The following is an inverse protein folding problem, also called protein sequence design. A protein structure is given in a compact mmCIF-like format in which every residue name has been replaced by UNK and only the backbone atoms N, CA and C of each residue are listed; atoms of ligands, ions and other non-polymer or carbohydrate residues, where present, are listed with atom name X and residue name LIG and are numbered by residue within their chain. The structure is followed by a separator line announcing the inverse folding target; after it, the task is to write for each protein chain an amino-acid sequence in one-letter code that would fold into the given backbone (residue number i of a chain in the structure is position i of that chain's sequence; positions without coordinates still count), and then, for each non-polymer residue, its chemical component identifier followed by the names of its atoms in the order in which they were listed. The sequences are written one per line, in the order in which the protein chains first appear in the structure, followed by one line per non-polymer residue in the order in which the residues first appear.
data_IF_850266204824
#
_entry.id   IF_850266204824
#
_cell.length_a   1.000
_cell.length_b   1.000
_cell.length_c   1.000
_cell.angle_alpha   90.00
_cell.angle_beta   90.00
_cell.angle_gamma   90.00
#
_symmetry.space_group_name_H-M   'P 1'
#
loop_
_entity.id
_entity.type
_entity.pdbx_description
1 polymer ?
#
# COMPACT_ATOMS: atom_id res chain seq x y z
N UNK A 1 25.92 -1.86 7.99
CA UNK A 1 25.14 -0.89 8.45
C UNK A 1 23.97 -0.20 7.17
N UNK A 2 24.43 0.16 5.66
CA UNK A 2 23.90 0.71 4.40
C UNK A 2 23.19 -0.16 4.28
N UNK A 3 23.44 -1.77 4.24
CA UNK A 3 22.01 -2.38 3.88
C UNK A 3 20.70 -2.37 4.84
N UNK A 4 20.79 -2.24 6.04
CA UNK A 4 20.01 -2.19 6.78
C UNK A 4 19.17 -0.75 6.78
N UNK A 5 19.62 0.10 6.12
CA UNK A 5 18.91 1.33 5.98
C UNK A 5 18.05 0.94 4.61
N UNK A 6 18.90 0.50 3.92
CA UNK A 6 17.99 0.56 2.20
C UNK A 6 17.01 -0.70 2.41
N UNK A 7 16.89 -1.55 3.40
CA UNK A 7 15.43 -2.27 3.90
C UNK A 7 14.94 -1.48 4.66
N UNK A 8 15.21 -0.93 5.40
CA UNK A 8 14.09 0.13 6.53
C UNK A 8 13.59 0.91 5.37
N UNK A 9 14.70 1.24 4.25
CA UNK A 9 13.36 2.61 3.55
C UNK A 9 12.96 1.59 2.70
N UNK A 10 13.13 0.81 2.02
CA UNK A 10 12.20 -0.17 1.23
C UNK A 10 10.54 -0.38 2.35
N UNK A 11 10.65 -0.62 3.61
CA UNK A 11 9.53 -1.25 4.31
C UNK A 11 8.70 0.31 4.78
N UNK A 12 9.42 1.29 4.78
CA UNK A 12 8.99 2.66 5.26
C UNK A 12 8.38 2.70 3.98
N UNK A 13 8.50 2.86 2.61
CA UNK A 13 8.23 3.52 1.39
C UNK A 13 6.64 2.45 1.26
N UNK A 14 6.73 0.94 1.00
CA UNK A 14 5.64 0.52 1.59
C UNK A 14 4.71 0.73 2.65
N UNK A 15 4.84 0.94 3.35
CA UNK A 15 3.96 1.58 4.73
C UNK A 15 3.21 2.54 4.43
N UNK A 16 4.19 3.75 3.41
CA UNK A 16 3.74 4.94 2.80
C UNK A 16 2.66 4.52 1.85
N UNK A 17 3.15 3.77 1.20
CA UNK A 17 1.75 3.57 0.14
C UNK A 17 0.53 3.10 0.60
N UNK A 18 0.69 2.13 1.19
CA UNK A 18 -0.09 1.34 2.15
C UNK A 18 -1.28 2.42 2.50
N UNK A 19 -0.74 3.15 3.31
CA UNK A 19 -1.34 4.59 3.94
C UNK A 19 -2.35 5.26 3.17
N UNK A 20 -1.56 5.39 2.25
CA UNK A 20 -1.96 6.24 0.75
C UNK A 20 -3.60 5.38 0.34
N UNK A 21 -2.84 4.30 0.00
CA UNK A 21 -4.23 3.43 -0.40
C UNK A 21 -5.45 3.25 0.46
N UNK A 22 -5.17 3.08 1.41
CA UNK A 22 -6.18 3.16 2.68
C UNK A 22 -7.25 4.84 2.74
N UNK A 23 -6.22 5.84 2.30
CA UNK A 23 -7.18 7.28 2.33
C UNK A 23 -7.54 7.24 1.06
N UNK A 24 -7.24 6.66 0.15
CA UNK A 24 -8.21 6.49 -1.37
C UNK A 24 -9.68 5.83 -1.10
N UNK A 25 -9.14 4.81 -0.72
CA UNK A 25 -10.24 3.79 0.10
C UNK A 25 -10.95 4.50 0.60
N UNK A 26 -11.05 5.67 1.83
CA UNK A 26 -12.00 6.19 2.30
C UNK A 26 -12.58 7.30 1.48
N UNK A 27 -11.99 7.73 0.89
CA UNK A 27 -12.20 8.79 -0.13
C UNK A 27 -13.25 8.28 -0.96
N UNK A 28 -12.86 7.06 -1.43
CA UNK A 28 -13.76 6.07 -2.78
C UNK A 28 -15.37 6.04 -2.09
N UNK A 29 -15.08 5.35 -0.47
CA UNK A 29 -16.52 4.82 0.35
C UNK A 29 -17.17 6.14 0.87
N UNK A 30 -16.67 7.76 0.59
CA UNK A 30 -17.11 8.65 1.40
C UNK A 30 -18.19 8.83 -0.24
N UNK A 31 -17.76 8.68 -1.33
CA UNK A 31 -18.41 8.81 -2.77
C UNK A 31 -19.32 7.78 -3.39
N UNK A 32 -19.08 7.06 -2.23
CA UNK A 32 -20.40 5.55 -2.60
C UNK A 32 -19.66 5.02 -4.16
N UNK A 33 -18.34 5.14 -4.15
CA UNK A 33 -17.71 4.67 -5.70
C UNK A 33 -16.99 3.01 -5.40
N UNK A 34 -17.56 2.10 -5.24
CA UNK A 34 -17.42 0.88 -5.34
C UNK A 34 -15.83 -0.02 -6.14
N UNK A 35 -16.34 0.83 -7.49
CA UNK A 35 -14.98 0.41 -8.68
C UNK A 35 -14.08 0.98 -8.18
N UNK A 36 -13.74 2.42 -7.45
CA UNK A 36 -12.82 2.68 -7.37
C UNK A 36 -11.66 2.31 -5.54
N UNK A 37 -13.20 1.89 -4.93
CA UNK A 37 -12.70 0.90 -3.79
C UNK A 37 -12.20 -0.33 -3.81
N UNK A 38 -12.50 -0.97 -4.90
CA UNK A 38 -12.25 -2.45 -5.30
C UNK A 38 -10.90 -1.80 -5.95
N UNK A 39 -10.57 -0.82 -6.91
CA UNK A 39 -9.28 -0.47 -7.56
C UNK A 39 -8.18 -0.69 -6.14
N UNK A 40 -8.93 0.19 -4.93
CA UNK A 40 -7.28 0.44 -4.41
C UNK A 40 -7.23 -0.11 -3.55
N UNK A 41 -8.37 -1.30 -3.26
CA UNK A 41 -8.04 -2.31 -2.67
C UNK A 41 -6.78 -3.51 -2.98
N UNK A 42 -7.16 -3.45 -4.63
CA UNK A 42 -6.03 -4.74 -5.38
C UNK A 42 -4.88 -3.92 -5.17
N UNK A 43 -5.16 -2.87 -5.67
CA UNK A 43 -3.51 -1.74 -5.27
C UNK A 43 -3.12 -1.89 -3.65
N UNK A 44 -3.80 -1.98 -3.04
CA UNK A 44 -2.80 -2.35 -1.65
C UNK A 44 -2.73 -3.88 -1.25
N UNK A 45 -3.71 -4.64 -1.79
CA UNK A 45 -3.41 -6.37 -1.82
C UNK A 45 -1.92 -6.67 -2.35
N UNK A 46 -1.76 -5.75 -3.68
CA UNK A 46 -0.37 -6.23 -4.17
C UNK A 46 0.98 -5.52 -3.14
N UNK A 47 0.91 -4.28 -2.77
CA UNK A 47 1.82 -3.86 -1.77
C UNK A 47 1.86 -4.66 -0.82
N UNK A 48 1.14 -5.08 -0.26
CA UNK A 48 1.00 -6.07 1.06
C UNK A 48 1.51 -7.25 0.77
N UNK A 49 1.54 -7.67 -0.28
CA UNK A 49 1.90 -8.98 -0.70
C UNK A 49 3.74 -9.20 -0.83
N UNK A 50 4.03 -7.61 -1.36
CA UNK A 50 5.44 -7.50 -1.71
C UNK A 50 6.39 -8.06 -0.64
N UNK A 51 6.40 -8.04 0.84
CA UNK A 51 7.08 -8.16 1.35
C UNK A 51 7.28 -9.97 1.24
N UNK A 52 6.23 -10.58 1.34
CA UNK A 52 6.17 -11.72 1.18
C UNK A 52 6.91 -12.62 0.00
N UNK A 53 6.67 -11.88 -1.44
CA UNK A 53 7.25 -12.73 -2.37
C UNK A 53 8.97 -11.95 -2.56
N UNK A 54 9.28 -10.96 -2.03
CA UNK A 54 10.93 -10.87 -2.32
C UNK A 54 11.58 -10.97 -1.38
N UNK A 55 11.57 -11.35 -0.48
CA UNK A 55 12.29 -12.25 0.86
C UNK A 55 11.47 -13.28 1.12
#
# INVERSE_FOLDING_TARGET
MIVNLEYLAFFVLLLAALLLSIKEMSVALDEVDVERFTLWTGVASVIAGLPIILW
#
